data_IF_866940611574
#
_entry.id   IF_866940611574
#
_cell.length_a   1.000
_cell.length_b   1.000
_cell.length_c   1.000
_cell.angle_alpha   90.00
_cell.angle_beta   90.00
_cell.angle_gamma   90.00
#
_symmetry.space_group_name_H-M   'P 1'
#
loop_
_entity.id
_entity.type
_entity.pdbx_description
1 polymer ?
#
# COMPACT_ATOMS: atom_id res chain seq x y z
N UNK A 1 -15.08 -27.67 22.08
CA UNK A 1 -15.13 -26.48 20.97
C UNK A 1 -13.76 -25.26 20.96
N UNK A 2 -13.32 -25.97 20.10
CA UNK A 2 -11.95 -24.87 20.14
C UNK A 2 -12.31 -23.98 19.33
N UNK A 3 -12.56 -22.69 19.76
CA UNK A 3 -12.49 -21.30 19.43
C UNK A 3 -10.63 -21.13 18.14
N UNK A 4 -10.62 -21.33 17.45
CA UNK A 4 -9.80 -21.07 16.14
C UNK A 4 -9.96 -19.53 16.43
N UNK A 5 -9.33 -18.62 17.06
CA UNK A 5 -9.12 -17.27 16.40
C UNK A 5 -8.63 -16.86 15.56
N UNK A 6 -9.37 -16.65 14.41
CA UNK A 6 -8.86 -16.34 13.26
C UNK A 6 -8.38 -14.71 13.50
N UNK A 7 -7.14 -15.12 13.59
CA UNK A 7 -5.74 -13.78 13.27
C UNK A 7 -6.04 -13.16 12.29
N UNK A 8 -7.17 -11.94 11.99
CA UNK A 8 -7.44 -11.57 11.38
C UNK A 8 -6.55 -10.32 11.38
N UNK A 9 -4.75 -10.53 10.76
CA UNK A 9 -3.92 -9.81 10.36
C UNK A 9 -4.64 -8.15 9.33
N UNK A 10 -5.96 -7.42 9.72
CA UNK A 10 -5.77 -6.55 8.70
C UNK A 10 -4.76 -5.94 8.53
N UNK A 11 -4.37 -6.22 7.15
CA UNK A 11 -3.12 -5.61 6.23
C UNK A 11 -3.56 -4.00 6.49
N UNK A 12 -2.63 -3.75 7.01
CA UNK A 12 -2.46 -1.77 6.73
C UNK A 12 -2.12 -1.62 5.56
N UNK A 13 -3.04 -0.63 5.48
CA UNK A 13 -2.37 -0.16 3.54
C UNK A 13 -1.27 0.38 3.91
N UNK A 14 -0.27 -0.24 2.61
CA UNK A 14 1.02 0.45 3.13
C UNK A 14 0.83 1.67 1.77
N UNK A 15 1.07 2.94 2.59
CA UNK A 15 1.40 4.13 2.14
C UNK A 15 2.20 4.14 0.88
N UNK A 16 1.88 4.51 -0.57
CA UNK A 16 2.87 4.39 -1.51
C UNK A 16 2.62 5.70 -2.09
N UNK A 17 3.68 6.58 -1.94
CA UNK A 17 3.74 7.45 -2.50
C UNK A 17 4.73 7.59 -3.74
N UNK A 18 3.69 8.03 -4.92
CA UNK A 18 4.37 8.15 -6.53
C UNK A 18 4.80 9.37 -7.03
N UNK A 19 5.78 10.02 -6.96
CA UNK A 19 6.64 11.34 -7.56
C UNK A 19 6.47 11.30 -8.97
N UNK A 20 5.29 12.42 -9.76
CA UNK A 20 5.47 12.40 -11.08
C UNK A 20 5.97 13.80 -11.46
N UNK A 21 7.30 14.17 -11.79
CA UNK A 21 7.65 15.20 -12.70
C UNK A 21 7.46 15.38 -14.00
N UNK A 22 6.95 16.43 -14.07
CA UNK A 22 6.88 17.46 -15.59
C UNK A 22 8.34 17.76 -16.20
N UNK A 23 8.97 16.98 -17.42
CA UNK A 23 9.84 17.62 -17.62
C UNK A 23 9.89 18.74 -18.26
N UNK A 24 8.77 18.97 -19.20
CA UNK A 24 8.39 19.86 -20.21
C UNK A 24 7.82 21.25 -19.28
N UNK A 25 7.31 21.01 -17.76
CA UNK A 25 6.96 22.33 -17.35
C UNK A 25 6.94 22.29 -15.50
N UNK A 26 8.04 21.42 -15.56
CA UNK A 26 8.63 21.83 -13.92
C UNK A 26 8.16 21.31 -12.85
N UNK A 27 7.05 20.85 -13.16
CA UNK A 27 5.73 20.63 -11.80
C UNK A 27 6.30 19.07 -11.43
N UNK A 28 5.95 19.37 -10.30
CA UNK A 28 6.26 18.03 -9.76
C UNK A 28 4.94 17.61 -8.78
N UNK A 29 4.32 16.51 -8.98
CA UNK A 29 3.18 16.02 -8.59
C UNK A 29 3.35 14.88 -7.46
N UNK A 30 2.75 14.86 -6.05
CA UNK A 30 3.10 13.68 -5.41
C UNK A 30 1.63 12.97 -5.54
N UNK A 31 1.41 11.52 -5.94
CA UNK A 31 0.56 10.75 -5.53
C UNK A 31 0.48 10.03 -4.41
N UNK A 32 -0.20 10.08 -3.26
CA UNK A 32 -0.44 8.79 -2.33
C UNK A 32 -1.30 8.26 -2.56
N UNK A 33 -1.08 6.82 -2.90
CA UNK A 33 -1.95 5.75 -2.89
C UNK A 33 -1.84 4.63 -1.66
N UNK A 34 -2.70 3.74 -2.13
CA UNK A 34 -2.82 2.88 -0.51
C UNK A 34 -3.20 1.70 -1.41
N UNK A 35 -1.95 1.03 -1.07
CA UNK A 35 -2.01 -0.65 -1.52
C UNK A 35 -2.42 -1.99 -0.68
N UNK A 36 -3.35 -2.60 -0.85
CA UNK A 36 -3.23 -3.57 0.00
C UNK A 36 -2.24 -4.55 -0.24
N UNK A 37 -1.59 -4.90 0.98
CA UNK A 37 -0.68 -5.71 0.45
C UNK A 37 -1.55 -7.47 0.54
N UNK A 38 -1.57 -7.81 -0.33
CA UNK A 38 -1.64 -9.35 -0.56
C UNK A 38 -0.73 -10.02 0.38
N UNK A 39 -1.02 -10.79 1.81
CA UNK A 39 0.03 -11.61 2.53
C UNK A 39 0.51 -12.64 2.04
N UNK A 40 0.21 -12.65 0.94
CA UNK A 40 1.04 -13.64 -0.14
C UNK A 40 2.52 -13.31 -0.84
N UNK A 41 2.64 -11.85 -0.69
CA UNK A 41 3.69 -11.18 -1.94
C UNK A 41 4.37 -10.41 -0.86
N UNK A 42 4.76 -10.92 0.84
CA UNK A 42 5.60 -11.09 0.96
C UNK A 42 6.59 -12.21 1.50
N UNK A 43 7.50 -12.76 0.30
CA UNK A 43 8.51 -13.91 0.43
C UNK A 43 9.64 -13.26 0.00
#
# INVERSE_FOLDING_TARGET
>A
MSYRSVSTTKAEPRIQDTTYACDQCGTEVIRTSFRTVDPKQAA
#
